data_IF_391682441531
#
_entry.id   IF_391682441531
#
_cell.length_a   1.000
_cell.length_b   1.000
_cell.length_c   1.000
_cell.angle_alpha   90.00
_cell.angle_beta   90.00
_cell.angle_gamma   90.00
#
_symmetry.space_group_name_H-M   'P 1'
#
loop_
_entity.id
_entity.type
_entity.pdbx_description
1 polymer ?
#
# COMPACT_ATOMS: atom_id res chain seq x y z
N UNK A 1 -32.58 -52.42 -13.70
CA UNK A 1 -33.51 -52.93 -14.29
C UNK A 1 -34.31 -51.47 -15.53
N UNK A 2 -34.16 -51.69 -16.59
CA UNK A 2 -34.04 -50.66 -17.51
C UNK A 2 -36.03 -49.95 -17.58
N UNK A 3 -36.17 -48.86 -17.12
CA UNK A 3 -37.45 -48.27 -18.44
C UNK A 3 -37.55 -47.16 -19.16
N UNK A 4 -37.37 -48.02 -20.02
CA UNK A 4 -37.81 -47.03 -21.53
C UNK A 4 -39.16 -47.37 -21.90
N UNK A 5 -40.31 -46.45 -22.52
CA UNK A 5 -40.91 -46.26 -22.79
C UNK A 5 -41.43 -44.70 -22.68
N UNK A 6 -41.32 -44.13 -23.13
CA UNK A 6 -41.69 -43.96 -24.86
C UNK A 6 -43.53 -43.21 -24.87
N UNK A 7 -43.70 -41.78 -24.76
CA UNK A 7 -44.73 -41.67 -25.19
C UNK A 7 -44.19 -40.79 -26.17
N UNK A 8 -44.30 -40.95 -27.75
CA UNK A 8 -43.91 -39.72 -28.37
C UNK A 8 -45.35 -39.31 -28.76
N UNK A 9 -45.67 -37.67 -28.08
CA UNK A 9 -46.38 -36.62 -28.21
C UNK A 9 -45.67 -35.31 -28.36
N UNK A 10 -45.62 -35.00 -28.98
CA UNK A 10 -45.41 -33.35 -29.24
C UNK A 10 -44.82 -32.31 -28.49
N UNK A 11 -43.89 -31.92 -28.46
CA UNK A 11 -43.39 -30.74 -28.22
C UNK A 11 -42.68 -30.19 -29.59
N UNK A 12 -43.28 -28.79 -30.58
CA UNK A 12 -42.21 -28.25 -31.40
C UNK A 12 -41.20 -27.93 -30.80
N UNK A 13 -40.10 -27.90 -32.02
CA UNK A 13 -38.82 -27.17 -31.69
C UNK A 13 -39.39 -25.40 -31.50
N UNK A 14 -38.95 -24.54 -30.67
CA UNK A 14 -39.59 -23.05 -30.67
C UNK A 14 -38.49 -22.43 -31.31
N UNK A 15 -38.90 -21.69 -32.63
CA UNK A 15 -37.53 -21.20 -33.53
C UNK A 15 -36.92 -20.10 -32.92
N UNK A 16 -35.56 -20.27 -33.16
CA UNK A 16 -34.42 -19.67 -32.46
C UNK A 16 -34.96 -18.37 -32.94
N UNK A 17 -35.58 -16.85 -32.60
CA UNK A 17 -35.70 -15.62 -32.87
C UNK A 17 -34.24 -15.06 -32.79
N UNK A 18 -33.36 -14.73 -33.84
CA UNK A 18 -31.87 -14.14 -33.08
C UNK A 18 -32.29 -12.98 -31.79
N UNK A 19 -31.45 -13.23 -30.64
CA UNK A 19 -31.70 -12.14 -29.89
C UNK A 19 -30.21 -11.33 -30.13
N UNK A 20 -31.17 -9.96 -30.53
CA UNK A 20 -30.22 -8.90 -30.15
C UNK A 20 -29.31 -9.20 -28.73
N UNK A 21 -28.02 -9.35 -28.49
CA UNK A 21 -27.33 -9.53 -27.10
C UNK A 21 -27.25 -8.35 -26.49
N UNK A 22 -28.03 -8.01 -25.23
CA UNK A 22 -27.74 -6.53 -25.05
C UNK A 22 -26.44 -6.40 -24.43
N UNK A 23 -26.35 -4.98 -24.57
CA UNK A 23 -24.73 -4.84 -23.88
C UNK A 23 -24.98 -4.88 -22.39
N UNK A 24 -24.29 -5.52 -22.07
CA UNK A 24 -23.99 -5.98 -20.76
C UNK A 24 -23.13 -4.71 -20.06
N UNK A 25 -23.66 -4.22 -19.10
CA UNK A 25 -23.00 -2.72 -18.67
C UNK A 25 -21.96 -3.42 -17.82
N UNK A 26 -21.18 -4.79 -17.77
CA UNK A 26 -20.23 -5.65 -16.57
C UNK A 26 -19.09 -5.81 -17.89
N UNK A 27 -19.23 -5.10 -19.42
CA UNK A 27 -18.10 -6.09 -19.70
C UNK A 27 -16.11 -5.46 -19.51
N UNK A 28 -16.38 -4.89 -18.31
CA UNK A 28 -14.89 -4.61 -17.64
C UNK A 28 -14.14 -5.64 -17.14
N UNK A 29 -13.16 -5.95 -17.41
CA UNK A 29 -12.65 -7.15 -17.06
C UNK A 29 -11.70 -6.45 -15.60
N UNK A 30 -13.02 -7.11 -14.79
CA UNK A 30 -12.95 -6.86 -12.96
C UNK A 30 -11.71 -8.08 -12.58
N UNK A 31 -10.64 -7.50 -12.29
CA UNK A 31 -9.41 -8.07 -11.90
C UNK A 31 -10.05 -9.05 -10.31
N UNK A 32 -10.68 -8.68 -9.54
CA UNK A 32 -11.15 -9.76 -8.39
C UNK A 32 -11.57 -10.97 -9.09
N UNK A 33 -12.60 -10.85 -10.31
CA UNK A 33 -13.01 -11.99 -11.35
C UNK A 33 -11.96 -12.97 -11.29
N UNK A 34 -10.30 -12.19 -11.96
CA UNK A 34 -9.70 -13.12 -12.69
C UNK A 34 -9.36 -13.73 -11.51
N UNK A 35 -9.05 -13.26 -10.38
CA UNK A 35 -8.51 -13.85 -8.79
C UNK A 35 -9.74 -15.04 -8.68
N UNK A 36 -10.87 -14.92 -8.70
CA UNK A 36 -11.80 -15.77 -8.87
C UNK A 36 -11.66 -17.09 -9.96
N UNK A 37 -11.62 -16.69 -10.53
CA UNK A 37 -11.02 -17.85 -11.81
C UNK A 37 -9.77 -18.44 -12.06
N UNK A 38 -8.65 -17.87 -11.60
CA UNK A 38 -7.76 -18.98 -11.91
C UNK A 38 -7.45 -19.60 -10.37
N UNK A 39 -8.10 -19.38 -9.90
CA UNK A 39 -8.18 -20.59 -8.24
C UNK A 39 -8.83 -21.93 -8.48
N UNK A 40 -8.35 -23.00 -8.63
CA UNK A 40 -8.60 -24.49 -8.85
C UNK A 40 -10.12 -24.96 -7.68
N UNK A 41 -10.12 -23.82 -7.00
CA UNK A 41 -11.35 -24.30 -5.89
C UNK A 41 -12.99 -23.48 -6.21
N UNK A 42 -13.46 -23.53 -6.27
CA UNK A 42 -15.14 -22.72 -6.50
C UNK A 42 -15.42 -22.26 -5.03
N UNK A 43 -14.40 -22.93 -3.79
CA UNK A 43 -14.93 -22.23 -2.25
C UNK A 43 -14.35 -20.31 -2.57
N UNK A 44 -15.00 -19.59 -2.25
CA UNK A 44 -14.87 -18.09 -2.11
C UNK A 44 -13.56 -18.46 -1.29
N UNK A 45 -12.24 -17.84 -1.85
CA UNK A 45 -11.08 -17.71 -0.98
C UNK A 45 -11.24 -16.20 -1.32
N UNK A 46 -12.05 -15.38 -1.19
CA UNK A 46 -11.87 -14.18 -1.21
C UNK A 46 -11.27 -13.56 0.64
N UNK A 47 -9.85 -14.14 0.90
CA UNK A 47 -8.96 -14.35 1.80
C UNK A 47 -8.40 -13.35 1.50
N UNK A 48 -8.74 -12.50 0.82
CA UNK A 48 -7.90 -11.02 0.43
C UNK A 48 -7.43 -10.48 1.72
N UNK A 49 -8.26 -10.62 2.84
CA UNK A 49 -8.22 -10.16 4.14
C UNK A 49 -7.57 -10.53 5.46
N UNK A 50 -6.08 -10.14 5.84
CA UNK A 50 -5.00 -10.79 6.88
C UNK A 50 -5.98 -10.11 7.63
N UNK A 51 -6.16 -11.66 8.66
CA UNK A 51 -6.53 -11.19 9.96
C UNK A 51 -5.90 -10.67 10.99
N UNK A 52 -6.88 -9.36 11.79
CA UNK A 52 -6.13 -8.35 12.68
C UNK A 52 -5.28 -9.87 14.08
N UNK A 53 -4.42 -8.93 14.00
CA UNK A 53 -3.29 -10.00 15.57
C UNK A 53 -4.01 -10.30 16.62
N UNK A 54 -5.15 -9.41 16.83
CA UNK A 54 -6.19 -9.76 18.10
C UNK A 54 -7.09 -11.00 18.17
N UNK A 55 -7.12 -11.11 17.22
CA UNK A 55 -8.27 -12.08 16.89
C UNK A 55 -7.60 -13.52 16.11
N UNK A 56 -5.85 -13.78 15.90
CA UNK A 56 -5.45 -14.62 15.44
C UNK A 56 -4.78 -15.72 16.41
N UNK A 57 -4.93 -16.68 15.87
CA UNK A 57 -4.25 -17.61 16.93
C UNK A 57 -2.98 -17.50 17.01
N UNK A 58 -1.77 -17.95 17.83
CA UNK A 58 -0.94 -17.90 17.90
C UNK A 58 0.27 -18.31 16.89
N UNK A 59 1.64 -17.86 16.46
CA UNK A 59 2.40 -18.26 15.17
C UNK A 59 3.28 -19.38 15.70
N UNK A 60 3.37 -19.87 14.84
CA UNK A 60 5.21 -20.87 15.12
C UNK A 60 5.48 -20.77 14.31
N UNK A 61 7.22 -19.99 14.77
CA UNK A 61 8.44 -19.41 13.86
C UNK A 61 9.45 -20.22 14.80
N UNK A 62 9.29 -21.60 13.95
CA UNK A 62 10.99 -22.53 14.50
C UNK A 62 10.38 -22.77 16.05
N UNK A 63 11.00 -22.82 16.67
CA UNK A 63 10.94 -23.32 18.28
C UNK A 63 9.82 -22.42 18.99
N UNK A 64 9.76 -21.57 18.54
CA UNK A 64 9.14 -20.65 19.00
C UNK A 64 7.89 -20.59 19.00
N UNK A 65 6.64 -19.79 19.82
CA UNK A 65 5.19 -19.62 19.54
C UNK A 65 5.37 -18.49 19.45
N UNK A 66 4.51 -17.02 18.76
CA UNK A 66 4.16 -15.59 19.07
C UNK A 66 2.85 -15.48 18.92
N UNK A 67 2.64 -14.66 19.66
CA UNK A 67 1.21 -13.79 19.43
C UNK A 67 1.91 -12.69 18.85
N UNK A 68 0.76 -11.64 18.56
CA UNK A 68 1.32 -10.40 17.81
C UNK A 68 -0.39 -10.01 17.57
N UNK A 69 -0.89 -8.79 18.86
CA UNK A 69 -1.72 -8.23 19.11
C UNK A 69 -1.28 -6.63 18.00
N UNK A 70 -2.53 -6.08 18.33
CA UNK A 70 -2.65 -4.32 17.91
C UNK A 70 -2.21 -4.15 16.45
N UNK A 71 -2.13 -4.77 15.67
CA UNK A 71 -1.66 -5.00 14.31
C UNK A 71 -2.27 -3.98 13.33
N UNK A 72 -3.58 -3.38 13.88
CA UNK A 72 -4.27 -2.60 12.69
C UNK A 72 -3.57 -1.39 11.92
N UNK A 73 -2.53 -0.74 12.57
CA UNK A 73 -1.61 -0.13 11.81
C UNK A 73 -1.09 -0.58 10.54
N UNK A 74 -0.62 -1.93 10.83
CA UNK A 74 0.17 -2.64 9.66
C UNK A 74 -0.66 -3.36 9.16
N UNK A 75 -1.67 -3.76 9.11
CA UNK A 75 -2.64 -4.56 8.45
C UNK A 75 -3.15 -3.41 7.16
N UNK A 76 -2.95 -2.56 7.81
CA UNK A 76 -4.22 -1.48 6.98
C UNK A 76 -3.22 -0.67 5.90
N UNK A 77 -1.95 -0.78 6.29
CA UNK A 77 -0.85 -0.15 5.10
C UNK A 77 -0.61 -1.44 3.82
N UNK A 78 -0.43 -2.89 4.68
CA UNK A 78 -0.73 -3.36 3.43
C UNK A 78 -1.60 -3.87 2.93
N UNK A 79 -2.60 -3.56 3.21
CA UNK A 79 -4.02 -3.63 2.68
C UNK A 79 -3.94 -2.67 1.21
N UNK A 80 -3.65 -1.31 1.61
CA UNK A 80 -3.88 -0.40 0.88
C UNK A 80 -2.68 -0.52 0.28
N UNK A 81 -1.30 -1.06 0.43
CA UNK A 81 -0.35 -1.20 -1.16
C UNK A 81 -0.84 -2.47 -1.68
N UNK A 82 -1.51 -3.60 -1.31
CA UNK A 82 -1.97 -4.73 -1.82
C UNK A 82 -3.24 -4.34 -2.55
N UNK A 83 -3.94 -3.66 -2.56
CA UNK A 83 -4.99 -2.87 -3.45
C UNK A 83 -4.25 -2.06 -4.45
N UNK A 84 -3.46 -1.16 -4.48
CA UNK A 84 -2.88 -0.09 -5.18
C UNK A 84 -2.06 -1.29 -6.31
N UNK A 85 -1.25 -2.26 -5.78
CA UNK A 85 -0.70 -3.36 -6.87
C UNK A 85 -1.84 -3.81 -7.66
N UNK A 86 -2.81 -4.25 -7.44
CA UNK A 86 -4.12 -4.89 -7.72
C UNK A 86 -4.42 -3.71 -8.92
N UNK A 87 -4.76 -2.34 -8.44
CA UNK A 87 -5.66 -1.72 -9.12
C UNK A 87 -4.56 -0.66 -10.02
N UNK A 88 -3.82 -0.63 -10.18
CA UNK A 88 -2.44 0.00 -10.39
C UNK A 88 -1.20 -0.88 -11.60
N UNK A 89 -1.62 -0.71 -12.90
CA UNK A 89 -0.04 -1.49 -13.62
C UNK A 89 0.72 -1.16 -13.03
N UNK A 90 0.81 0.19 -13.77
CA UNK A 90 2.55 1.25 -13.45
C UNK A 90 3.04 0.81 -12.10
N UNK A 91 1.49 1.03 -10.73
CA UNK A 91 2.54 0.41 -9.57
C UNK A 91 2.82 -1.30 -9.13
N UNK A 92 2.02 -2.04 -10.14
CA UNK A 92 2.41 -3.33 -10.03
C UNK A 92 3.60 -3.92 -10.64
N UNK A 93 4.46 -3.17 -11.51
CA UNK A 93 5.53 -3.29 -12.70
C UNK A 93 6.75 -2.52 -11.22
N UNK A 94 6.25 -1.56 -10.69
CA UNK A 94 7.34 -0.91 -9.81
C UNK A 94 7.78 -2.23 -8.61
N UNK A 95 6.63 -2.38 -8.15
CA UNK A 95 6.53 -3.97 -7.04
C UNK A 95 7.27 -4.88 -7.44
N UNK A 96 6.95 -5.20 -8.25
CA UNK A 96 7.51 -6.67 -9.12
C UNK A 96 8.99 -6.32 -9.29
N UNK A 97 9.80 -5.28 -8.76
CA UNK A 97 11.03 -5.13 -9.65
C UNK A 97 11.45 -4.70 -8.11
N UNK A 98 10.68 -4.17 -7.13
CA UNK A 98 11.17 -3.69 -5.55
C UNK A 98 11.64 -5.08 -4.93
N UNK A 99 12.72 -5.11 -3.71
CA UNK A 99 12.71 -5.57 -3.02
C UNK A 99 12.57 -5.87 -1.24
N UNK A 100 12.47 -3.93 -1.45
CA UNK A 100 11.20 -3.99 0.05
C UNK A 100 10.62 -5.07 0.37
N UNK A 101 10.20 -5.48 1.95
CA UNK A 101 9.84 -6.20 2.55
C UNK A 101 8.53 -6.37 2.65
N UNK A 102 7.80 -5.03 2.83
CA UNK A 102 6.41 -4.64 3.50
C UNK A 102 5.89 -4.48 1.42
N UNK A 103 6.47 -4.03 0.77
CA UNK A 103 5.97 -4.20 -0.63
C UNK A 103 5.94 -5.78 -1.13
N UNK A 104 6.79 -6.62 -0.79
CA UNK A 104 6.33 -8.10 -1.25
C UNK A 104 6.00 -8.60 -0.71
N UNK A 105 5.42 -8.55 0.54
CA UNK A 105 4.47 -8.76 1.68
C UNK A 105 3.31 -8.47 1.05
N UNK A 106 2.86 -7.17 0.60
CA UNK A 106 1.92 -7.19 0.52
C UNK A 106 1.53 -7.43 -1.55
N UNK A 107 2.60 -7.73 -2.31
CA UNK A 107 2.19 -8.67 -2.68
C UNK A 107 2.22 -10.03 -2.77
N UNK A 108 2.56 -10.72 -2.36
CA UNK A 108 1.60 -12.24 -1.32
C UNK A 108 0.58 -11.81 -0.96
N UNK A 109 0.40 -11.33 -0.52
CA UNK A 109 -1.16 -11.05 -0.19
C UNK A 109 -1.88 -10.71 -1.55
N UNK A 110 -2.09 -9.73 -2.02
CA UNK A 110 -2.78 -9.22 -3.04
C UNK A 110 -2.78 -10.78 -3.91
N UNK A 111 -1.63 -11.28 -4.40
CA UNK A 111 -1.56 -12.33 -5.12
C UNK A 111 -2.22 -13.78 -4.76
N UNK A 112 -2.29 -14.29 -3.30
CA UNK A 112 -2.37 -15.80 -2.21
C UNK A 112 -3.31 -15.03 -1.30
N UNK A 113 -4.09 -15.89 -1.21
CA UNK A 113 -4.77 -15.97 0.29
C UNK A 113 -4.07 -15.99 1.16
N UNK A 114 -4.62 -15.35 2.64
CA UNK A 114 -3.95 -15.59 3.19
C UNK A 114 -3.85 -17.01 4.20
N UNK A 115 -2.31 -17.20 4.05
CA UNK A 115 -2.33 -18.84 4.88
C UNK A 115 -1.14 -18.54 5.89
N UNK A 116 -0.57 -19.93 6.62
CA UNK A 116 0.10 -19.95 7.25
C UNK A 116 1.59 -19.29 7.11
N UNK A 117 1.98 -19.08 5.82
CA UNK A 117 3.73 -18.62 5.45
C UNK A 117 3.54 -17.17 5.55
N UNK A 118 2.16 -16.29 5.38
CA UNK A 118 1.99 -15.30 5.24
C UNK A 118 2.23 -14.67 6.83
N UNK A 119 1.15 -15.60 7.42
CA UNK A 119 1.69 -15.34 8.82
C UNK A 119 3.29 -15.19 9.29
N UNK A 120 3.86 -16.19 9.30
CA UNK A 120 5.14 -16.25 9.68
C UNK A 120 5.94 -14.83 9.17
N UNK A 121 5.22 -14.85 7.71
CA UNK A 121 6.15 -13.79 6.92
C UNK A 121 6.03 -12.51 8.15
N UNK A 122 4.64 -11.94 8.42
CA UNK A 122 4.44 -11.22 9.15
C UNK A 122 4.88 -10.79 10.41
N UNK A 123 5.31 -12.22 11.08
CA UNK A 123 5.49 -11.61 12.54
C UNK A 123 7.21 -11.61 12.16
N UNK A 124 8.09 -11.99 10.97
CA UNK A 124 9.63 -11.73 10.83
C UNK A 124 9.30 -10.55 10.64
N UNK A 125 8.73 -10.24 10.11
CA UNK A 125 8.67 -8.16 9.35
C UNK A 125 8.61 -7.69 10.76
N UNK A 126 7.42 -7.95 11.80
CA UNK A 126 7.24 -6.94 12.99
C UNK A 126 8.33 -7.29 13.76
N UNK A 127 9.05 -8.21 14.10
CA UNK A 127 10.43 -8.25 15.23
C UNK A 127 11.17 -7.43 15.14
N UNK A 128 11.42 -6.66 13.22
CA UNK A 128 11.97 -5.83 13.46
C UNK A 128 12.00 -4.70 13.68
N UNK A 129 10.92 -4.04 13.96
CA UNK A 129 10.42 -2.82 14.33
C UNK A 129 9.79 -2.86 15.80
N UNK A 130 9.51 -3.88 16.56
CA UNK A 130 8.75 -3.80 17.74
C UNK A 130 9.19 -4.86 18.75
N UNK A 131 10.07 -4.74 19.46
CA UNK A 131 10.23 -5.58 20.98
C UNK A 131 9.46 -7.09 20.97
N UNK A 132 9.79 -8.20 21.13
CA UNK A 132 9.70 -9.25 22.12
C UNK A 132 9.45 -9.14 23.72
N UNK A 133 8.51 -9.23 23.83
CA UNK A 133 8.26 -9.45 25.40
C UNK A 133 8.42 -11.43 25.27
N UNK A 134 8.81 -11.68 26.39
CA UNK A 134 9.26 -12.71 26.63
C UNK A 134 8.33 -13.43 27.64
N UNK A 135 7.08 -14.39 26.81
CA UNK A 135 5.91 -14.96 28.04
C UNK A 135 6.33 -16.15 28.70
N UNK A 136 5.70 -17.14 29.74
CA UNK A 136 5.93 -18.47 29.91
C UNK A 136 5.90 -19.36 28.99
N UNK A 137 6.58 -19.82 29.15
CA UNK A 137 7.38 -21.52 28.05
C UNK A 137 6.68 -20.96 26.71
N UNK A 138 8.35 -20.56 26.19
CA UNK A 138 8.60 -20.55 24.82
C UNK A 138 7.51 -19.81 23.59
N UNK A 139 7.04 -19.09 24.53
CA UNK A 139 5.26 -17.89 24.04
C UNK A 139 6.03 -16.81 24.47
N UNK A 140 6.17 -16.20 22.76
CA UNK A 140 6.74 -14.52 22.64
C UNK A 140 5.40 -13.50 22.67
N UNK A 141 5.31 -12.58 22.86
CA UNK A 141 4.42 -11.64 23.01
C UNK A 141 5.03 -10.29 22.19
N UNK A 142 4.03 -9.71 20.95
CA UNK A 142 4.46 -8.44 21.09
C UNK A 142 2.98 -7.61 20.59
N UNK A 143 3.55 -6.58 21.32
CA UNK A 143 2.54 -5.48 21.17
C UNK A 143 2.75 -4.69 19.75
N UNK A 144 2.18 -4.60 18.61
CA UNK A 144 2.15 -3.36 17.79
C UNK A 144 1.62 -2.14 17.69
N UNK A 145 0.84 -1.53 18.77
CA UNK A 145 0.21 -0.62 19.27
C UNK A 145 1.40 0.70 18.35
N UNK A 146 1.00 1.33 17.49
CA UNK A 146 1.61 2.14 16.78
C UNK A 146 0.55 3.12 16.25
N UNK A 147 1.10 4.36 15.74
CA UNK A 147 0.30 5.14 14.66
C UNK A 147 0.80 4.73 12.76
N UNK A 148 0.32 5.02 11.68
CA UNK A 148 0.18 4.43 10.47
C UNK A 148 1.76 4.87 10.23
N UNK A 149 1.70 6.49 10.58
CA UNK A 149 2.90 6.78 9.78
C UNK A 149 4.64 5.98 10.60
N UNK A 150 4.51 5.38 11.61
CA UNK A 150 5.69 4.51 12.27
C UNK A 150 5.52 3.57 11.12
N UNK A 151 4.19 2.75 10.65
CA UNK A 151 4.76 1.80 9.92
C UNK A 151 5.57 2.06 9.02
N UNK A 152 4.97 2.45 7.87
CA UNK A 152 5.86 3.87 6.79
C UNK A 152 7.17 4.01 6.97
N UNK A 153 7.26 4.71 8.06
CA UNK A 153 8.93 5.44 8.09
C UNK A 153 9.76 4.26 8.40
N UNK A 154 9.28 3.21 9.09
CA UNK A 154 9.92 1.99 9.42
C UNK A 154 10.72 0.93 8.84
N UNK A 155 9.16 0.80 7.71
CA UNK A 155 9.21 -0.61 6.51
C UNK A 155 9.52 0.22 5.29
N UNK A 156 9.67 1.62 4.95
CA UNK A 156 9.10 1.93 3.12
C UNK A 156 10.69 3.20 3.41
N UNK A 157 11.72 2.73 3.97
CA UNK A 157 13.13 3.51 4.14
C UNK A 157 14.05 3.46 2.59
N UNK A 158 13.83 2.33 1.91
CA UNK A 158 14.29 1.81 0.87
C UNK A 158 13.37 2.24 -0.53
N UNK A 159 12.03 2.22 0.15
CA UNK A 159 11.07 2.57 -1.18
C UNK A 159 10.20 3.94 -0.68
N UNK A 160 11.44 5.29 -0.62
CA UNK A 160 10.75 6.27 0.18
C UNK A 160 9.81 7.31 -0.96
N UNK A 161 8.87 8.25 -0.24
CA UNK A 161 7.78 9.13 -0.94
C UNK A 161 8.56 10.44 -1.74
N UNK A 162 9.49 10.70 -1.29
CA UNK A 162 10.54 11.79 -1.61
C UNK A 162 11.81 11.94 -1.73
N UNK A 163 13.00 11.77 -2.45
CA UNK A 163 14.46 12.20 -2.19
C UNK A 163 14.13 13.65 -2.59
N UNK A 164 15.42 14.22 -1.45
CA UNK A 164 15.72 15.40 -1.35
C UNK A 164 17.27 15.11 -1.69
N UNK A 165 17.44 16.08 -2.52
CA UNK A 165 18.51 16.66 -3.09
C UNK A 165 19.59 18.09 -2.36
N UNK A 166 20.02 18.08 -1.58
CA UNK A 166 20.70 19.45 -0.88
C UNK A 166 22.05 19.43 -1.42
N UNK A 167 22.61 20.44 -2.30
CA UNK A 167 23.70 21.02 -3.08
C UNK A 167 24.12 22.59 -2.49
N UNK A 168 25.36 22.91 -1.60
CA UNK A 168 25.66 23.86 -1.35
C UNK A 168 26.55 24.18 -2.80
N UNK A 169 26.94 25.80 -3.51
CA UNK A 169 27.49 26.20 -3.81
C UNK A 169 28.72 26.28 -3.62
N UNK A 170 29.31 25.95 -2.48
CA UNK A 170 30.65 26.12 -2.48
C UNK A 170 30.90 24.21 -2.05
N UNK A 171 32.22 24.60 -2.99
CA UNK A 171 33.08 23.19 -3.23
C UNK A 171 33.55 22.50 -1.62
N UNK A 172 33.88 23.97 -0.87
CA UNK A 172 34.81 23.28 0.29
C UNK A 172 33.72 22.95 1.70
N UNK A 173 32.46 23.47 1.57
CA UNK A 173 31.34 23.19 2.74
C UNK A 173 31.40 21.83 2.94
N UNK A 174 31.12 21.59 4.28
CA UNK A 174 30.54 20.42 4.80
C UNK A 174 29.52 19.32 4.41
N UNK A 175 28.50 21.21 3.85
CA UNK A 175 27.35 20.47 3.49
C UNK A 175 27.61 20.75 1.87
N UNK A 176 28.64 19.70 1.03
CA UNK A 176 28.63 20.00 -0.50
C UNK A 176 27.38 19.18 -0.86
N UNK A 177 27.08 18.15 -0.83
CA UNK A 177 26.22 17.26 -1.46
C UNK A 177 25.34 16.27 0.13
N UNK A 178 24.24 16.83 0.05
CA UNK A 178 23.40 15.54 0.93
C UNK A 178 22.28 14.73 0.18
N UNK A 179 21.89 13.51 0.01
CA UNK A 179 19.96 12.87 -0.02
C UNK A 179 19.18 12.25 1.08
N UNK A 180 18.39 12.82 1.17
CA UNK A 180 17.62 12.60 2.04
C UNK A 180 16.32 11.99 1.75
N UNK A 181 15.78 10.86 1.76
CA UNK A 181 14.93 9.87 1.95
C UNK A 181 14.12 10.20 2.45
N UNK A 182 13.12 10.38 1.96
CA UNK A 182 11.50 10.76 2.99
C UNK A 182 10.72 9.93 2.68
N UNK A 183 9.85 8.51 3.44
CA UNK A 183 9.07 7.76 3.55
C UNK A 183 7.25 8.33 3.31
N UNK A 184 7.53 9.39 3.92
CA UNK A 184 6.24 9.69 3.85
C UNK A 184 6.74 11.63 4.04
N UNK A 185 5.51 12.22 3.52
CA UNK A 185 5.58 14.06 2.87
C UNK A 185 4.66 14.47 4.19
N UNK A 186 5.16 15.08 4.55
CA UNK A 186 4.11 16.18 5.56
C UNK A 186 3.84 17.25 5.08
N UNK A 187 2.39 17.44 4.47
CA UNK A 187 1.70 18.57 3.86
C UNK A 187 0.81 19.76 5.21
N UNK A 188 0.67 20.35 4.47
CA UNK A 188 0.25 21.79 5.73
C UNK A 188 -1.15 22.06 4.08
N UNK A 189 -2.65 21.17 4.45
CA UNK A 189 -3.52 21.51 3.69
C UNK A 189 -4.26 22.63 4.55
N UNK A 190 -4.53 23.63 4.04
CA UNK A 190 -5.82 24.97 4.14
C UNK A 190 -7.10 24.44 4.31
N UNK A 191 -7.96 23.62 4.98
CA UNK A 191 -9.00 23.31 5.34
C UNK A 191 -9.41 22.36 4.28
N UNK A 192 -9.25 22.22 2.84
CA UNK A 192 -9.88 21.31 1.65
C UNK A 192 -8.50 20.91 0.54
N UNK A 193 -8.85 19.71 0.46
CA UNK A 193 -8.42 18.43 -0.65
C UNK A 193 -8.21 19.01 -1.87
N UNK A 194 -8.84 20.17 -2.04
CA UNK A 194 -8.90 20.93 -2.99
C UNK A 194 -7.46 21.50 -3.45
N UNK A 195 -6.66 21.95 -2.53
CA UNK A 195 -5.11 22.25 -2.37
C UNK A 195 -4.07 21.42 -2.70
N UNK A 196 -4.59 20.12 -2.55
CA UNK A 196 -3.58 18.84 -2.42
C UNK A 196 -2.46 19.15 -3.61
N UNK A 197 -2.69 19.37 -4.84
CA UNK A 197 -1.82 19.97 -5.77
C UNK A 197 -0.84 20.73 -5.43
N UNK A 198 -1.72 21.73 -5.09
CA UNK A 198 -0.81 23.59 -4.45
C UNK A 198 0.29 22.94 -3.90
N UNK A 199 -0.22 22.25 -2.56
CA UNK A 199 0.77 21.95 -1.94
C UNK A 199 2.07 20.80 -1.72
N UNK A 200 1.17 20.05 -3.01
CA UNK A 200 3.04 19.25 -3.60
C UNK A 200 3.40 19.58 -4.49
N UNK A 201 2.75 21.06 -5.50
CA UNK A 201 3.94 21.85 -5.97
C UNK A 201 5.07 22.51 -5.48
N UNK A 202 4.56 23.05 -4.12
CA UNK A 202 4.97 23.98 -3.40
C UNK A 202 6.10 23.17 -2.74
N UNK A 203 5.83 21.20 -2.24
CA UNK A 203 6.72 20.47 -1.55
C UNK A 203 7.67 20.48 -2.41
N UNK A 204 7.76 20.36 -3.73
CA UNK A 204 8.47 19.91 -4.85
C UNK A 204 9.52 20.86 -5.08
N UNK A 205 9.16 22.38 -5.18
CA UNK A 205 9.54 23.78 -5.58
C UNK A 205 10.72 23.64 -4.65
N UNK A 206 11.86 24.23 -5.96
CA UNK A 206 13.19 24.55 -5.52
C UNK A 206 13.65 25.64 -4.36
N UNK A 207 14.06 25.35 -3.45
CA UNK A 207 14.49 25.95 -2.07
C UNK A 207 15.94 26.51 -2.14
N UNK A 208 15.78 27.50 -1.49
CA UNK A 208 17.24 28.67 -1.51
C UNK A 208 17.52 28.81 -0.27
N UNK A 209 18.44 28.21 0.56
CA UNK A 209 18.80 29.12 1.74
C UNK A 209 20.20 29.43 1.97
N UNK A 210 20.54 29.95 3.37
CA UNK A 210 22.16 30.18 3.54
C UNK A 210 22.67 29.09 4.29
N UNK A 211 23.80 28.80 3.66
CA UNK A 211 24.59 27.45 4.28
C UNK A 211 24.78 27.80 6.16
N UNK A 212 24.38 26.70 6.67
CA UNK A 212 24.48 26.66 8.09
C UNK A 212 25.71 27.03 9.05
N UNK A 213 26.94 26.24 8.33
CA UNK A 213 27.64 26.20 8.07
C UNK A 213 28.48 27.96 8.57
N UNK A 214 28.87 28.50 9.77
CA UNK A 214 29.64 29.40 10.24
C UNK A 214 30.94 30.12 9.29
N UNK A 215 32.03 29.02 8.34
CA UNK A 215 32.76 28.88 7.44
C UNK A 215 32.08 29.09 6.48
N UNK A 216 31.14 28.72 5.72
CA UNK A 216 30.28 29.06 4.40
C UNK A 216 29.46 30.09 4.48
N UNK A 217 29.39 30.96 2.85
CA UNK A 217 29.23 32.04 2.53
C UNK A 217 27.95 31.48 1.26
N UNK A 218 28.21 30.34 1.45
CA UNK A 218 27.13 29.31 0.21
C UNK A 218 26.28 29.19 0.73
N UNK A 219 24.91 29.67 -0.78
CA UNK A 219 23.50 29.53 -0.55
C UNK A 219 23.79 27.68 -1.24
N UNK A 220 22.52 27.08 -0.47
CA UNK A 220 22.11 26.06 -0.64
C UNK A 220 21.15 26.32 -1.61
N UNK A 221 21.14 24.69 -2.59
CA UNK A 221 20.20 24.57 -3.28
C UNK A 221 19.44 23.30 -2.80
N UNK A 222 18.01 23.25 -2.43
CA UNK A 222 16.97 21.98 -1.89
C UNK A 222 15.99 21.83 -3.43
N UNK A 223 16.09 20.51 -4.00
CA UNK A 223 15.32 20.22 -5.04
C UNK A 223 14.76 19.26 -4.25
N UNK A 224 13.61 18.38 -4.46
CA UNK A 224 12.91 17.34 -4.00
C UNK A 224 12.30 16.65 -4.98
N UNK A 225 12.64 15.42 -5.49
CA UNK A 225 12.04 14.17 -6.55
C UNK A 225 10.98 13.56 -5.63
N UNK A 226 10.05 13.62 -5.86
CA UNK A 226 8.71 12.50 -5.59
C UNK A 226 8.87 11.44 -6.37
N UNK A 227 8.12 10.28 -5.96
CA UNK A 227 8.62 8.54 -6.24
C UNK A 227 7.77 8.33 -6.50
N UNK A 228 7.44 7.02 -6.97
CA UNK A 228 6.30 6.33 -7.74
C UNK A 228 4.83 6.41 -6.83
N UNK A 229 5.05 5.98 -5.32
CA UNK A 229 3.69 6.84 -4.26
C UNK A 229 4.30 7.64 -3.57
N UNK A 230 3.41 7.71 -2.90
CA UNK A 230 3.11 9.37 -2.09
C UNK A 230 2.60 8.57 -0.82
N UNK A 231 3.02 9.21 0.51
CA UNK A 231 2.13 8.33 1.39
C UNK A 231 2.32 9.72 2.07
N UNK A 232 0.91 10.78 2.49
CA UNK A 232 0.77 12.22 2.79
C UNK A 232 0.15 11.92 3.89
N UNK A 233 0.66 12.94 5.11
CA UNK A 233 0.61 13.22 6.48
C UNK A 233 -0.56 14.63 6.03
N UNK A 234 -1.30 14.47 6.50
CA UNK A 234 -2.09 16.01 6.19
C UNK A 234 -1.89 16.58 7.73
N UNK A 235 -1.38 17.70 7.63
CA UNK A 235 -0.90 18.54 9.21
C UNK A 235 -2.20 19.30 9.31
N UNK A 236 -3.44 18.80 9.90
CA UNK A 236 -4.62 19.41 10.62
C UNK A 236 -5.11 19.35 9.59
N UNK A 237 -6.65 17.94 9.48
CA UNK A 237 -8.59 18.04 9.71
C UNK A 237 -8.96 18.58 11.04
N UNK A 238 -9.44 19.46 11.05
CA UNK A 238 -10.36 19.20 12.57
C UNK A 238 -11.20 18.51 12.82
N UNK A 239 -10.91 17.75 14.16
CA UNK A 239 -11.34 16.06 14.29
C UNK A 239 -13.01 16.52 14.07
N UNK A 240 -13.38 17.46 13.77
CA UNK A 240 -14.61 17.37 13.44
C UNK A 240 -15.49 17.87 12.05
N UNK A 241 -14.15 17.61 11.02
CA UNK A 241 -14.42 18.14 9.65
C UNK A 241 -14.64 16.62 8.88
N UNK A 242 -15.79 16.28 8.21
CA UNK A 242 -16.62 15.62 7.26
C UNK A 242 -15.79 15.82 5.90
N UNK A 243 -14.76 14.81 5.23
CA UNK A 243 -15.20 15.72 3.73
C UNK A 243 -15.79 13.91 2.79
N UNK A 244 -16.03 14.31 2.03
CA UNK A 244 -16.31 13.17 1.04
C UNK A 244 -15.31 12.82 -0.06
N UNK A 245 -15.43 11.68 -0.50
CA UNK A 245 -14.10 11.19 -0.92
C UNK A 245 -14.42 11.62 -2.54
N UNK A 246 -15.51 12.41 -2.52
CA UNK A 246 -15.24 12.94 -3.97
C UNK A 246 -14.74 14.15 -4.28
N UNK A 247 -13.94 14.84 -2.94
CA UNK A 247 -13.12 15.84 -2.55
C UNK A 247 -11.60 15.64 -2.80
N UNK A 248 -11.68 14.56 -2.99
CA UNK A 248 -9.91 14.05 -3.45
C UNK A 248 -9.45 14.06 -4.89
N UNK A 249 -9.06 14.38 -5.29
CA UNK A 249 -8.42 14.83 -6.41
C UNK A 249 -7.96 13.22 -7.19
N UNK A 250 -8.41 12.94 -8.05
CA UNK A 250 -8.46 11.84 -8.69
C UNK A 250 -7.16 11.54 -9.74
N UNK A 251 -6.67 12.79 -9.62
CA UNK A 251 -5.25 13.01 -10.50
C UNK A 251 -4.86 14.21 -10.11
N UNK A 252 -3.33 14.04 -10.00
CA UNK A 252 -2.43 14.60 -9.32
C UNK A 252 -1.27 14.99 -10.44
N UNK A 253 -1.30 16.26 -11.22
CA UNK A 253 0.26 16.37 -11.77
C UNK A 253 1.36 16.81 -11.26
N UNK A 254 2.28 17.05 -10.75
CA UNK A 254 3.48 17.00 -10.24
C UNK A 254 4.44 17.56 -11.40
N UNK A 255 4.46 18.76 -11.85
CA UNK A 255 5.95 19.32 -12.31
C UNK A 255 6.65 19.38 -11.82
N UNK A 256 7.92 18.13 -11.69
CA UNK A 256 9.41 17.89 -11.48
C UNK A 256 9.87 18.61 -12.47
N UNK A 257 10.46 19.78 -12.77
CA UNK A 257 11.52 20.27 -13.26
C UNK A 257 12.25 19.07 -13.22
N UNK A 258 12.48 17.93 -14.53
CA UNK A 258 13.68 17.23 -14.54
C UNK A 258 15.01 18.00 -14.85
#
# INVERSE_FOLDING_TARGET
WRGQGKDQNAIQPIKTTNCKKRPTKYMNAMPEIDKLLNSKHLRSNLNSLILNGNTTTPVRLGKDKYIVYNTCAFDSVVVMLSMAYIDIPSYKCYVDGNDNEILTFSKQLANKSSNQSLYNTRVSIIRKIFNENEGITNLKVIDVRCNVSFIIINLMKNAPSSIEDIVCSKMDCTYIKRHISSPTIILRLKHEFSTLQNALNRYADKTYYECPDKNCDGIITSIRYLQNHLFIEADIIADEQQFSLHDFPVEICVNSEM
#
